data_IF_173045864967
#
_entry.id   IF_173045864967
#
_cell.length_a   1.000
_cell.length_b   1.000
_cell.length_c   1.000
_cell.angle_alpha   90.00
_cell.angle_beta   90.00
_cell.angle_gamma   90.00
#
_symmetry.space_group_name_H-M   'P 1'
#
loop_
_entity.id
_entity.type
_entity.pdbx_description
1 polymer ?
#
# COMPACT_ATOMS: atom_id res chain seq x y z
N UNK A 1 77.99 51.54 -6.32
CA UNK A 1 76.82 52.27 -6.72
C UNK A 1 76.10 50.55 -6.58
N UNK A 2 75.12 50.77 -5.63
CA UNK A 2 74.44 49.45 -5.27
C UNK A 2 72.81 50.10 -5.52
N UNK A 3 72.41 49.32 -6.59
CA UNK A 3 70.85 49.20 -6.79
C UNK A 3 70.21 48.90 -5.55
N UNK A 4 69.09 49.06 -5.02
CA UNK A 4 68.26 48.42 -4.03
C UNK A 4 67.17 47.81 -5.08
N UNK A 5 66.46 46.76 -5.17
CA UNK A 5 65.70 46.05 -5.60
C UNK A 5 64.38 46.08 -4.98
N UNK A 6 63.34 46.38 -4.34
CA UNK A 6 62.43 46.80 -3.43
C UNK A 6 60.83 45.39 -4.28
N UNK A 7 61.09 44.31 -3.71
CA UNK A 7 60.00 43.69 -3.84
C UNK A 7 59.02 43.94 -2.61
N UNK A 8 57.39 44.07 -3.95
CA UNK A 8 56.34 44.04 -2.66
C UNK A 8 56.09 42.72 -2.01
N UNK A 9 55.39 42.47 -0.77
CA UNK A 9 54.67 41.55 -0.41
C UNK A 9 53.89 40.98 -0.88
N UNK A 10 53.60 39.95 -0.94
CA UNK A 10 52.59 38.97 -1.97
C UNK A 10 51.24 38.72 -0.46
N UNK A 11 50.39 39.59 -1.20
CA UNK A 11 49.03 39.54 -0.49
C UNK A 11 48.63 37.91 -0.66
N UNK A 12 48.48 37.51 0.39
CA UNK A 12 47.75 35.69 0.17
C UNK A 12 46.42 35.94 0.72
N UNK A 13 45.49 36.35 -0.22
CA UNK A 13 43.67 35.97 -0.37
C UNK A 13 43.44 35.19 0.43
N UNK A 14 42.66 35.63 1.44
CA UNK A 14 42.01 34.78 2.78
C UNK A 14 40.62 34.39 2.24
N UNK A 15 40.08 34.60 0.87
CA UNK A 15 38.72 34.54 0.57
C UNK A 15 38.15 33.46 0.46
N UNK A 16 39.25 32.23 -0.59
CA UNK A 16 38.78 30.67 -0.88
C UNK A 16 38.31 29.74 0.21
N UNK A 17 38.38 30.20 1.74
CA UNK A 17 38.35 29.09 2.76
C UNK A 17 36.74 29.62 3.41
N UNK A 18 36.56 31.00 3.07
CA UNK A 18 35.21 31.07 3.72
C UNK A 18 34.17 30.75 2.71
N UNK A 19 34.20 30.46 1.31
CA UNK A 19 33.41 30.51 0.40
C UNK A 19 33.62 28.84 0.17
N UNK A 20 34.17 27.81 0.86
CA UNK A 20 33.94 26.71 1.01
C UNK A 20 33.01 26.43 2.25
N UNK A 21 33.20 27.03 3.25
CA UNK A 21 32.38 26.79 4.66
C UNK A 21 31.27 27.04 4.37
N UNK A 22 30.77 28.50 3.40
CA UNK A 22 29.42 28.54 3.41
C UNK A 22 28.74 27.56 2.40
N UNK A 23 29.50 26.83 1.70
CA UNK A 23 28.43 25.87 -0.06
C UNK A 23 29.02 24.94 1.23
N UNK A 24 29.29 24.37 2.27
CA UNK A 24 29.19 23.29 3.30
C UNK A 24 28.14 22.71 3.96
N UNK A 25 27.33 24.29 4.35
CA UNK A 25 26.43 24.41 5.44
C UNK A 25 25.21 24.31 4.33
N UNK A 26 25.17 24.68 3.16
CA UNK A 26 23.57 24.50 2.46
C UNK A 26 23.56 23.21 1.80
N UNK A 27 24.71 22.18 2.14
CA UNK A 27 24.48 20.75 2.14
C UNK A 27 23.45 19.88 2.97
N UNK A 28 23.23 20.29 3.76
CA UNK A 28 22.66 19.77 5.43
C UNK A 28 20.70 20.36 4.89
N UNK A 29 20.26 20.91 4.06
CA UNK A 29 18.95 21.40 3.72
C UNK A 29 18.13 20.14 3.62
N UNK A 30 18.61 18.83 3.10
CA UNK A 30 17.84 17.95 2.10
C UNK A 30 17.68 16.37 2.74
N UNK A 31 17.51 16.86 4.10
CA UNK A 31 17.43 15.44 4.58
C UNK A 31 15.77 15.54 5.32
N UNK A 32 14.92 15.87 4.68
CA UNK A 32 13.37 16.24 5.62
C UNK A 32 12.42 15.86 4.59
N UNK A 33 12.55 14.21 4.19
CA UNK A 33 11.44 13.61 3.70
C UNK A 33 11.32 12.72 5.49
N UNK A 34 11.15 13.20 5.72
CA UNK A 34 10.34 12.23 7.13
C UNK A 34 9.63 11.10 6.37
N UNK A 35 9.94 9.86 6.27
CA UNK A 35 9.27 8.55 6.65
C UNK A 35 8.08 8.95 7.54
N UNK A 36 6.88 9.04 6.99
CA UNK A 36 5.44 8.64 7.90
C UNK A 36 6.18 7.52 8.42
N UNK A 37 5.98 7.49 9.95
CA UNK A 37 6.56 6.99 10.69
C UNK A 37 5.19 6.05 10.92
N UNK A 38 4.44 5.55 10.30
CA UNK A 38 3.16 4.84 10.11
C UNK A 38 3.20 3.57 11.64
N UNK A 39 4.13 3.49 12.36
CA UNK A 39 4.47 2.83 13.48
C UNK A 39 3.89 3.58 14.93
N UNK A 40 3.95 4.97 14.76
CA UNK A 40 3.85 5.70 15.66
C UNK A 40 2.36 6.57 15.40
N UNK A 41 1.62 7.14 16.53
CA UNK A 41 0.36 8.08 16.60
C UNK A 41 0.70 8.91 15.53
N UNK A 42 -0.49 9.47 14.80
CA UNK A 42 -2.16 9.00 14.95
C UNK A 42 -2.20 7.64 14.43
N UNK A 43 -1.27 7.21 13.62
CA UNK A 43 -1.47 5.95 12.97
C UNK A 43 -1.46 4.70 13.49
N UNK A 44 -0.26 4.44 14.27
CA UNK A 44 0.00 3.16 15.03
C UNK A 44 -0.31 2.33 14.57
N UNK A 45 0.11 1.85 13.16
CA UNK A 45 -0.40 0.85 12.56
C UNK A 45 -0.51 -0.65 12.92
N UNK A 46 -0.10 -0.99 13.52
CA UNK A 46 0.76 -2.43 14.89
C UNK A 46 -0.52 -2.48 15.82
N UNK A 47 -1.03 -1.39 16.32
CA UNK A 47 -1.38 -1.49 17.78
C UNK A 47 -3.20 -0.74 17.41
N UNK A 48 -3.35 -0.54 16.22
CA UNK A 48 -4.99 -0.24 15.81
C UNK A 48 -5.37 -1.10 15.33
N UNK A 49 -6.86 -1.09 15.73
CA UNK A 49 -7.90 -2.70 15.50
C UNK A 49 -8.65 -1.66 14.22
N UNK A 50 -8.37 -2.32 13.09
CA UNK A 50 -9.20 -2.19 12.14
C UNK A 50 -10.53 -2.34 11.89
N UNK A 51 -11.02 -0.97 11.58
CA UNK A 51 -12.32 -1.00 11.62
C UNK A 51 -12.84 -0.30 10.41
N UNK A 52 -13.33 -1.56 9.52
CA UNK A 52 -13.58 -1.31 7.87
C UNK A 52 -14.95 -2.28 7.85
N UNK A 53 -15.02 -2.41 6.31
CA UNK A 53 -16.79 -3.12 5.84
C UNK A 53 -16.14 -4.72 6.44
N UNK A 54 -15.09 -4.91 6.01
CA UNK A 54 -14.25 -6.50 5.48
C UNK A 54 -14.37 -7.09 7.54
N UNK A 55 -13.82 -5.75 8.60
CA UNK A 55 -13.86 -6.48 9.82
C UNK A 55 -15.43 -6.51 10.32
N UNK A 56 -16.39 -6.04 10.31
CA UNK A 56 -17.63 -6.03 10.21
C UNK A 56 -18.65 -7.06 9.65
N UNK A 57 -18.00 -7.16 8.79
CA UNK A 57 -18.61 -8.57 7.99
C UNK A 57 -18.05 -9.88 8.46
N UNK A 58 -16.67 -9.90 8.90
CA UNK A 58 -16.18 -10.89 9.75
C UNK A 58 -17.28 -11.44 11.02
N UNK A 59 -16.62 -9.93 11.78
CA UNK A 59 -17.99 -10.08 13.26
C UNK A 59 -19.14 -10.42 12.64
N UNK A 60 -20.00 -9.71 11.89
CA UNK A 60 -21.16 -10.77 11.64
C UNK A 60 -21.28 -12.11 11.53
N UNK A 61 -20.64 -12.82 10.48
CA UNK A 61 -20.14 -14.01 10.93
C UNK A 61 -19.80 -14.82 11.72
N UNK A 62 -18.85 -14.40 12.35
CA UNK A 62 -18.75 -15.03 13.64
C UNK A 62 -19.51 -15.08 14.55
N UNK A 63 -20.86 -14.19 14.78
CA UNK A 63 -21.75 -14.01 15.16
C UNK A 63 -22.99 -14.78 14.96
N UNK A 64 -22.53 -15.24 13.82
CA UNK A 64 -24.02 -15.92 12.96
C UNK A 64 -25.27 -15.07 12.36
N UNK A 65 -24.71 -14.17 12.19
CA UNK A 65 -25.96 -12.90 11.78
C UNK A 65 -26.30 -13.05 10.57
N UNK A 66 -25.29 -13.93 9.81
CA UNK A 66 -25.24 -13.92 8.35
C UNK A 66 -24.57 -15.00 7.98
N UNK A 67 -24.44 -15.25 6.71
CA UNK A 67 -23.15 -16.94 6.01
C UNK A 67 -22.70 -16.33 5.30
N UNK A 68 -21.62 -16.36 4.51
CA UNK A 68 -21.36 -16.74 3.32
C UNK A 68 -21.16 -17.61 2.49
N UNK A 69 -22.06 -17.63 1.20
CA UNK A 69 -22.77 -18.43 0.33
C UNK A 69 -21.24 -18.90 -0.83
N UNK A 70 -21.09 -19.91 -0.36
CA UNK A 70 -20.46 -20.64 -1.45
C UNK A 70 -20.90 -20.89 -2.93
N UNK A 71 -20.10 -20.74 -3.82
CA UNK A 71 -20.98 -21.21 -5.38
C UNK A 71 -19.55 -22.08 -5.92
N UNK A 72 -20.01 -23.25 -6.86
CA UNK A 72 -18.93 -24.80 -7.03
C UNK A 72 -17.83 -23.62 -8.39
N UNK A 73 -18.30 -22.60 -9.47
CA UNK A 73 -18.07 -22.19 -10.16
C UNK A 73 -17.06 -20.65 -9.44
N UNK A 74 -17.29 -20.22 -8.82
CA UNK A 74 -16.65 -18.90 -8.40
C UNK A 74 -16.88 -18.63 -7.09
N UNK A 75 -16.40 -19.69 -6.06
CA UNK A 75 -16.13 -19.41 -4.77
C UNK A 75 -16.96 -18.60 -3.85
N UNK A 76 -16.53 -18.23 -3.19
CA UNK A 76 -17.08 -16.91 -2.59
C UNK A 76 -17.32 -16.04 -2.75
N UNK A 77 -16.70 -15.23 -4.06
CA UNK A 77 -17.01 -14.14 -4.76
C UNK A 77 -18.31 -13.52 -4.79
N UNK A 78 -19.13 -14.33 -5.08
CA UNK A 78 -20.87 -13.90 -5.43
C UNK A 78 -21.61 -13.55 -4.02
N UNK A 79 -20.97 -14.10 -3.19
CA UNK A 79 -21.53 -13.99 -1.87
C UNK A 79 -20.78 -13.09 -1.19
N UNK A 80 -19.52 -12.55 -1.41
CA UNK A 80 -19.03 -11.89 -0.66
C UNK A 80 -19.50 -10.65 -1.81
N UNK A 81 -19.75 -10.44 -2.97
CA UNK A 81 -20.24 -9.34 -3.69
C UNK A 81 -21.58 -8.41 -3.28
N UNK A 82 -22.40 -9.73 -3.28
CA UNK A 82 -23.76 -9.34 -2.40
C UNK A 82 -23.60 -8.90 -1.06
N UNK A 83 -22.82 -9.26 -0.37
CA UNK A 83 -22.51 -8.98 1.49
C UNK A 83 -22.20 -7.37 1.77
N UNK A 84 -20.86 -7.21 0.44
CA UNK A 84 -20.32 -5.78 0.17
C UNK A 84 -20.95 -4.92 -0.38
N UNK A 85 -21.99 -5.10 -1.33
CA UNK A 85 -22.53 -4.22 -2.16
C UNK A 85 -22.33 -4.31 -3.57
N UNK A 86 -21.20 -4.61 -3.76
CA UNK A 86 -20.17 -4.55 -4.61
C UNK A 86 -21.00 -5.54 -6.14
N UNK A 87 -21.14 -4.11 -7.23
CA UNK A 87 -22.11 -4.63 -8.34
C UNK A 87 -20.61 -5.60 -9.00
N UNK A 88 -21.18 -6.63 -9.97
CA UNK A 88 -20.61 -6.95 -11.00
C UNK A 88 -20.44 -6.23 -12.11
N UNK A 89 -21.10 -5.01 -12.25
CA UNK A 89 -21.03 -4.33 -13.74
C UNK A 89 -19.85 -3.78 -13.09
N UNK A 90 -19.25 -3.51 -12.22
CA UNK A 90 -17.50 -3.14 -11.97
C UNK A 90 -16.61 -3.41 -12.38
N UNK A 91 -16.58 -5.04 -13.41
CA UNK A 91 -15.56 -5.45 -13.52
C UNK A 91 -14.72 -4.55 -14.21
N UNK A 92 -13.72 -5.24 -13.89
CA UNK A 92 -12.18 -4.69 -14.81
C UNK A 92 -11.41 -5.52 -14.31
N UNK A 93 -10.84 -5.96 -15.67
CA UNK A 93 -10.17 -7.10 -16.48
C UNK A 93 -8.24 -6.79 -16.41
N UNK A 94 -7.76 -7.48 -15.56
CA UNK A 94 -6.17 -6.63 -15.62
C UNK A 94 -5.69 -7.91 -14.85
N UNK A 95 -4.24 -7.40 -15.94
CA UNK A 95 -2.79 -8.38 -15.13
C UNK A 95 -2.15 -8.03 -14.88
N UNK A 96 -1.93 -7.72 -13.37
CA UNK A 96 -1.57 -7.11 -12.21
C UNK A 96 0.08 -7.91 -12.02
N UNK A 97 1.03 -7.17 -12.09
CA UNK A 97 2.14 -8.42 -11.15
C UNK A 97 1.97 -7.76 -9.68
N UNK A 98 1.08 -7.50 -9.52
CA UNK A 98 1.05 -7.02 -7.56
C UNK A 98 0.06 -7.90 -6.99
N UNK A 99 -0.32 -9.28 -7.85
CA UNK A 99 -1.55 -10.47 -7.42
C UNK A 99 -0.63 -11.01 -6.52
N UNK A 100 -1.16 -12.26 -5.58
CA UNK A 100 -0.48 -12.93 -4.61
C UNK A 100 -0.76 -14.50 -5.81
N UNK A 101 -1.40 -14.18 -6.84
CA UNK A 101 -1.91 -15.37 -7.56
C UNK A 101 -1.58 -15.21 -9.06
N UNK A 102 -0.28 -14.32 -9.20
CA UNK A 102 0.52 -13.90 -10.23
C UNK A 102 0.67 -15.23 -11.43
N UNK A 103 0.97 -16.34 -10.59
CA UNK A 103 1.24 -17.12 -11.53
C UNK A 103 0.23 -18.12 -12.42
N UNK A 104 -0.96 -17.70 -11.96
CA UNK A 104 -2.60 -17.80 -12.51
C UNK A 104 -2.85 -17.04 -13.47
N UNK A 105 -2.51 -15.78 -13.33
CA UNK A 105 -2.60 -15.01 -14.27
C UNK A 105 -2.29 -14.69 -15.37
N UNK A 106 -2.76 -14.85 -17.28
CA UNK A 106 -2.46 -15.21 -18.33
C UNK A 106 -3.59 -15.06 -19.16
N UNK A 107 -3.40 -14.57 -20.10
CA UNK A 107 -4.79 -13.80 -21.45
C UNK A 107 -5.61 -14.71 -21.44
N UNK A 108 -6.00 -15.81 -20.86
CA UNK A 108 -6.96 -16.27 -20.70
C UNK A 108 -7.83 -16.75 -19.17
N UNK A 109 -6.89 -16.23 -18.08
CA UNK A 109 -7.04 -16.08 -17.08
C UNK A 109 -6.83 -14.84 -16.36
N UNK A 110 -7.35 -13.80 -16.85
CA UNK A 110 -6.96 -12.20 -16.34
C UNK A 110 -7.69 -12.31 -15.11
N UNK A 111 -6.72 -11.54 -13.78
CA UNK A 111 -7.31 -11.26 -12.88
C UNK A 111 -8.74 -10.41 -13.09
N UNK A 112 -9.64 -10.48 -12.12
CA UNK A 112 -11.27 -9.87 -12.46
C UNK A 112 -11.13 -8.80 -11.16
N UNK A 113 -11.60 -8.06 -11.08
CA UNK A 113 -11.43 -6.77 -9.78
C UNK A 113 -13.03 -6.54 -9.92
N UNK A 114 -13.37 -6.07 -8.94
CA UNK A 114 -14.87 -5.75 -8.87
C UNK A 114 -14.93 -4.40 -7.90
N UNK A 115 -15.49 -3.74 -7.42
CA UNK A 115 -15.04 -2.75 -6.59
C UNK A 115 -16.20 -1.79 -6.14
N UNK A 116 -16.46 -1.32 -5.47
CA UNK A 116 -16.88 0.18 -4.83
C UNK A 116 -16.31 1.16 -4.24
N UNK A 117 -16.72 1.75 -3.80
CA UNK A 117 -15.95 3.05 -2.94
C UNK A 117 -15.25 2.83 -1.30
N UNK A 118 -15.70 1.37 -0.84
CA UNK A 118 -15.03 1.17 0.59
C UNK A 118 -13.99 -0.44 0.40
N UNK A 119 -14.63 -0.77 -1.11
CA UNK A 119 -13.59 -2.22 -1.10
C UNK A 119 -12.94 -2.77 -2.80
N UNK A 120 -12.36 -3.18 -2.50
CA UNK A 120 -11.67 -4.09 -4.16
C UNK A 120 -11.84 -5.39 -3.90
N UNK A 121 -12.23 -5.72 -4.50
CA UNK A 121 -12.08 -7.62 -4.50
C UNK A 121 -11.38 -8.15 -6.02
N UNK A 122 -10.64 -8.95 -5.51
CA UNK A 122 -9.26 -9.74 -6.57
C UNK A 122 -9.67 -10.67 -6.65
N UNK A 123 -10.33 -11.37 -8.22
CA UNK A 123 -10.26 -12.78 -8.30
C UNK A 123 -9.74 -13.52 -9.67
N UNK A 124 -9.50 -14.90 -9.08
CA UNK A 124 -8.46 -15.39 -10.72
C UNK A 124 -9.48 -16.28 -10.68
N UNK A 125 -9.71 -16.94 -11.88
CA UNK A 125 -10.65 -18.05 -11.80
C UNK A 125 -9.22 -19.65 -11.74
N UNK A 126 -10.40 -20.36 -10.56
CA UNK A 126 -9.37 -21.44 -10.09
C UNK A 126 -8.13 -20.80 -9.44
N UNK A 127 -8.54 -19.80 -8.84
CA UNK A 127 -7.33 -19.09 -7.83
C UNK A 127 -7.87 -19.57 -6.24
N UNK A 128 -6.89 -19.47 -5.51
CA UNK A 128 -6.45 -20.04 -4.29
C UNK A 128 -7.36 -19.63 -3.01
N UNK A 129 -7.25 -17.86 -3.51
CA UNK A 129 -8.07 -17.04 -2.60
C UNK A 129 -8.91 -15.66 -3.58
N UNK A 130 -9.85 -15.20 -2.52
CA UNK A 130 -10.24 -13.95 -3.03
C UNK A 130 -9.03 -12.80 -2.91
N UNK A 131 -8.87 -11.75 -3.30
CA UNK A 131 -7.64 -10.82 -2.82
C UNK A 131 -8.55 -9.94 -2.49
N UNK A 132 -8.59 -9.20 -1.35
CA UNK A 132 -9.60 -8.01 -0.89
C UNK A 132 -8.66 -6.76 -0.15
N UNK A 133 -8.92 -5.40 -0.93
CA UNK A 133 -8.23 -4.50 -0.24
C UNK A 133 -10.05 -3.58 0.56
N UNK A 134 -9.63 -3.40 1.35
CA UNK A 134 -11.11 -2.48 2.10
C UNK A 134 -10.02 -0.92 2.51
N UNK A 135 -10.95 0.18 2.67
CA UNK A 135 -10.55 1.38 3.21
C UNK A 135 -11.25 1.25 4.37
N UNK A 136 -9.95 1.59 5.26
CA UNK A 136 -10.17 1.84 7.01
C UNK A 136 -9.78 3.68 6.94
N UNK A 137 -10.71 4.04 7.72
CA UNK A 137 -10.63 5.96 8.28
C UNK A 137 -9.30 6.06 8.87
N UNK A 138 -8.54 4.69 9.77
CA UNK A 138 -7.71 5.47 10.06
C UNK A 138 -6.20 4.47 9.36
N UNK A 139 -5.96 3.55 8.92
CA UNK A 139 -5.23 3.00 9.00
C UNK A 139 -5.02 2.91 6.81
N UNK A 140 -6.13 3.37 6.35
CA UNK A 140 -6.14 3.50 5.18
C UNK A 140 -6.25 2.43 4.28
N UNK A 141 -5.76 1.73 3.43
CA UNK A 141 -6.08 0.70 2.53
C UNK A 141 -5.03 -0.78 3.25
N UNK A 142 -6.12 -1.43 3.64
CA UNK A 142 -6.08 -2.72 4.58
C UNK A 142 -5.96 -3.99 3.14
N UNK A 143 -5.68 -5.17 3.73
CA UNK A 143 -5.36 -6.00 2.93
C UNK A 143 -5.63 -7.33 3.12
N UNK A 144 -6.56 -8.51 2.97
CA UNK A 144 -7.06 -9.16 3.51
C UNK A 144 -7.31 -10.43 2.11
N UNK A 145 -6.89 -11.82 2.87
CA UNK A 145 -7.57 -12.65 1.85
C UNK A 145 -8.61 -13.82 2.28
N UNK A 146 -9.54 -13.80 1.56
CA UNK A 146 -10.86 -15.05 1.39
C UNK A 146 -10.13 -16.07 0.78
N UNK A 147 -9.87 -17.46 1.55
CA UNK A 147 -10.00 -18.89 1.08
C UNK A 147 -10.92 -19.18 0.19
N UNK A 148 -10.60 -19.59 -0.98
CA UNK A 148 -11.90 -20.01 -1.89
C UNK A 148 -12.00 -21.60 -1.65
N UNK A 149 -11.27 -22.33 -0.96
CA UNK A 149 -12.10 -23.50 -0.71
C UNK A 149 -13.15 -23.62 0.34
N UNK A 150 -14.22 -24.54 0.13
CA UNK A 150 -15.45 -24.56 1.32
C UNK A 150 -15.13 -24.72 2.53
N UNK A 151 -15.43 -23.99 3.19
CA UNK A 151 -15.59 -24.28 5.03
C UNK A 151 -16.38 -23.82 5.68
N UNK A 152 -16.73 -24.44 6.86
CA UNK A 152 -17.93 -23.75 7.45
C UNK A 152 -17.85 -22.07 7.90
N UNK A 153 -16.83 -22.01 8.64
CA UNK A 153 -16.31 -20.72 9.20
C UNK A 153 -15.51 -20.04 7.92
N UNK A 154 -15.59 -19.28 7.44
CA UNK A 154 -14.38 -18.62 6.70
C UNK A 154 -14.18 -17.22 7.23
N UNK A 155 -12.77 -16.99 7.03
CA UNK A 155 -11.84 -16.05 7.67
C UNK A 155 -11.68 -14.98 6.68
N UNK A 156 -11.45 -13.77 6.86
CA UNK A 156 -10.88 -12.74 5.81
C UNK A 156 -9.07 -12.63 6.64
#
# INVERSE_FOLDING_TARGET
MVSSLNHPPAVFGRTPVLLCMVLFSLSQICSAQGLFDFERPPIDYHQTIANNSITQLQSQLDQGKTTLKYSDQHGYLPGLMKLLEVSPTTQALVYSKSSLQLRRINPTTPRALYFNDEVYLGWVQGGEVVEIIATDPQLGSVFYTLSQRPIDSPKF
#
